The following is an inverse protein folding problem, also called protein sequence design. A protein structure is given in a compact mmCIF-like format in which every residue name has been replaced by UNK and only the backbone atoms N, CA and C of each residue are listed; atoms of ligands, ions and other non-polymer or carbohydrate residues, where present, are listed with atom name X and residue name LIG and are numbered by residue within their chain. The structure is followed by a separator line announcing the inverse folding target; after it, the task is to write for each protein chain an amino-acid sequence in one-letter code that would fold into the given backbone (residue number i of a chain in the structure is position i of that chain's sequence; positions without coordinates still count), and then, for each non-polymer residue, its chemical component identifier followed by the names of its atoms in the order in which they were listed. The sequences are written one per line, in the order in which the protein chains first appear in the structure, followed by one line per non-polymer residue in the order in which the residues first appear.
data_IF_038953197833
#
_entry.id   IF_038953197833
#
_cell.length_a   1.000
_cell.length_b   1.000
_cell.length_c   1.000
_cell.angle_alpha   90.00
_cell.angle_beta   90.00
_cell.angle_gamma   90.00
#
_symmetry.space_group_name_H-M   'P 1'
#
loop_
_entity.id
_entity.type
_entity.pdbx_description
1 polymer ?
#
# COMPACT_ATOMS: atom_id res chain seq x y z
N UNK A 1 -0.70 -9.77 38.19
CA UNK A 1 0.99 -8.79 37.65
C UNK A 1 -0.36 -8.90 35.93
N UNK A 2 -0.35 -7.73 35.56
CA UNK A 2 -0.71 -7.35 34.87
C UNK A 2 0.28 -6.97 33.41
N UNK A 3 0.27 -8.24 32.72
CA UNK A 3 1.64 -8.31 32.27
C UNK A 3 1.00 -7.17 30.40
N UNK A 4 1.05 -6.03 30.51
CA UNK A 4 0.95 -5.27 29.40
C UNK A 4 1.01 -5.62 28.19
N UNK A 5 0.50 -6.69 27.37
CA UNK A 5 0.44 -6.98 25.70
C UNK A 5 -0.28 -6.07 25.49
N UNK A 6 1.00 -5.39 24.60
CA UNK A 6 0.47 -4.40 23.28
C UNK A 6 -0.56 -4.84 22.76
N UNK A 7 -0.87 -4.02 21.62
CA UNK A 7 -2.48 -4.80 20.70
C UNK A 7 -1.53 -5.66 20.02
N UNK A 8 -2.30 -6.85 20.13
CA UNK A 8 -1.66 -8.08 18.82
C UNK A 8 -2.09 -7.86 17.12
N UNK A 9 -1.21 -8.38 16.57
CA UNK A 9 -1.61 -8.14 15.10
C UNK A 9 -2.55 -8.27 14.15
N UNK A 10 -3.45 -9.01 14.71
CA UNK A 10 -5.36 -8.72 14.46
C UNK A 10 -5.87 -7.32 15.00
N UNK A 11 -5.46 -7.34 15.78
CA UNK A 11 -6.20 -5.91 16.55
C UNK A 11 -5.40 -4.95 15.96
N UNK A 12 -4.13 -4.36 15.47
CA UNK A 12 -3.56 -3.46 14.39
C UNK A 12 -4.28 -3.78 13.41
N UNK A 13 -4.07 -4.64 12.55
CA UNK A 13 -4.86 -4.63 11.59
C UNK A 13 -6.32 -4.40 11.65
N UNK A 14 -7.15 -4.50 12.29
CA UNK A 14 -8.06 -4.04 12.49
C UNK A 14 -8.98 -2.69 12.81
N UNK A 15 -7.90 -2.18 13.08
CA UNK A 15 -7.68 -0.48 13.55
C UNK A 15 -7.48 0.11 12.41
N UNK A 16 -6.50 -0.66 11.82
CA UNK A 16 -6.67 0.25 10.33
C UNK A 16 -7.35 0.38 9.16
N UNK A 17 -7.66 -0.94 9.42
CA UNK A 17 -9.04 -0.91 8.10
C UNK A 17 -9.85 -0.08 8.46
N UNK A 18 -10.44 -0.16 10.01
CA UNK A 18 -11.56 0.85 10.34
C UNK A 18 -11.41 2.56 10.32
N UNK A 19 -9.84 2.34 10.14
CA UNK A 19 -9.17 3.97 9.87
C UNK A 19 -9.37 4.09 8.31
N UNK A 20 -9.19 3.24 7.13
CA UNK A 20 -9.25 3.24 5.88
C UNK A 20 -10.92 2.96 5.49
N UNK A 21 -11.46 2.13 6.14
CA UNK A 21 -12.54 1.85 5.85
C UNK A 21 -13.70 2.50 6.89
N UNK A 22 -13.86 3.86 7.24
CA UNK A 22 -15.06 4.23 8.23
C UNK A 22 -16.14 3.60 8.22
N UNK A 23 -16.90 3.22 8.94
CA UNK A 23 -18.27 2.97 9.28
C UNK A 23 -18.30 1.19 8.31
N UNK A 24 -17.80 1.21 7.47
CA UNK A 24 -18.21 0.19 6.84
C UNK A 24 -16.83 -1.41 7.05
N UNK A 25 -16.93 -1.45 7.87
CA UNK A 25 -15.82 -2.74 8.86
C UNK A 25 -16.53 -2.84 10.15
N UNK A 26 -17.28 -4.59 10.58
CA UNK A 26 -17.72 -4.65 11.74
C UNK A 26 -17.24 -5.90 12.04
N UNK A 27 -16.09 -6.11 12.97
CA UNK A 27 -15.86 -7.65 13.82
C UNK A 27 -16.26 -8.43 14.40
N UNK A 28 -17.09 -9.18 14.94
CA UNK A 28 -16.95 -9.96 16.06
C UNK A 28 -15.87 -10.98 16.16
N UNK A 29 -15.58 -11.01 17.39
CA UNK A 29 -14.43 -11.40 17.76
C UNK A 29 -14.93 -12.70 18.74
N UNK A 30 -16.38 -12.77 18.98
CA UNK A 30 -16.83 -14.53 18.88
C UNK A 30 -16.92 -15.35 17.92
N UNK A 31 -17.33 -14.89 16.82
CA UNK A 31 -17.42 -15.84 15.42
C UNK A 31 -15.71 -15.91 15.06
N UNK A 32 -14.76 -14.94 15.31
CA UNK A 32 -14.02 -14.46 14.69
C UNK A 32 -14.55 -14.20 12.57
N UNK A 33 -15.72 -13.63 12.77
CA UNK A 33 -16.11 -13.06 11.71
C UNK A 33 -15.83 -11.67 11.15
N UNK A 34 -15.30 -11.11 10.13
CA UNK A 34 -15.24 -9.64 9.15
C UNK A 34 -16.48 -8.88 8.68
N UNK A 35 -16.96 -8.39 8.90
CA UNK A 35 -18.48 -8.47 7.73
C UNK A 35 -17.65 -6.64 7.20
N UNK A 36 -17.85 -6.89 5.75
CA UNK A 36 -17.87 -5.79 5.04
C UNK A 36 -18.90 -5.28 4.48
N UNK A 37 -18.98 -4.02 4.25
CA UNK A 37 -20.44 -3.05 3.64
C UNK A 37 -20.08 -1.62 2.76
N UNK A 38 -20.48 -2.24 1.57
CA UNK A 38 -19.98 -0.68 0.16
C UNK A 38 -20.92 -0.90 -0.59
N UNK A 39 -21.58 0.31 -0.89
CA UNK A 39 -22.76 0.86 -1.63
C UNK A 39 -23.57 -0.36 -2.04
N UNK A 40 -24.33 -1.10 -1.31
CA UNK A 40 -25.45 -1.99 -1.15
C UNK A 40 -24.38 -3.35 -1.10
N UNK A 41 -23.17 -3.40 -1.95
CA UNK A 41 -22.39 -4.79 -1.59
C UNK A 41 -22.24 -5.21 -0.12
N UNK A 42 -21.76 -6.58 0.29
CA UNK A 42 -21.61 -6.83 1.03
C UNK A 42 -20.77 -8.20 1.30
N UNK A 43 -19.62 -8.18 1.90
CA UNK A 43 -18.76 -9.44 2.68
C UNK A 43 -18.45 -9.82 3.55
N UNK A 44 -18.49 -11.09 3.60
CA UNK A 44 -18.24 -11.77 4.93
C UNK A 44 -17.12 -12.35 4.75
N UNK A 45 -16.03 -12.25 6.02
CA UNK A 45 -14.80 -13.10 6.30
C UNK A 45 -15.05 -13.94 7.52
N UNK A 46 -14.32 -15.32 7.85
CA UNK A 46 -14.43 -15.55 8.50
C UNK A 46 -12.52 -15.63 8.84
N UNK A 47 -12.27 -15.85 9.61
CA UNK A 47 -10.32 -15.15 10.01
C UNK A 47 -10.35 -17.14 10.84
N UNK A 48 -9.55 -17.51 10.46
CA UNK A 48 -8.96 -18.73 11.34
C UNK A 48 -8.30 -18.67 12.32
N UNK A 49 -8.65 -19.43 13.38
CA UNK A 49 -8.21 -18.76 15.01
C UNK A 49 -6.34 -18.27 14.79
N UNK A 50 -5.46 -19.05 13.85
CA UNK A 50 -4.08 -18.71 14.18
C UNK A 50 -3.73 -17.25 12.92
N UNK A 51 -5.09 -17.00 12.64
CA UNK A 51 -4.74 -15.49 11.84
C UNK A 51 -4.42 -14.64 12.49
N UNK A 52 -3.39 -13.70 12.16
CA UNK A 52 -2.19 -13.39 11.17
C UNK A 52 -1.51 -14.40 10.79
N UNK A 53 -0.88 -15.10 12.07
CA UNK A 53 0.61 -16.13 12.11
C UNK A 53 0.27 -17.28 11.08
N UNK A 54 -0.93 -17.90 10.98
CA UNK A 54 -1.08 -18.64 9.65
C UNK A 54 -2.31 -19.01 9.27
N UNK A 55 -2.39 -19.24 8.39
CA UNK A 55 -4.24 -19.71 7.57
C UNK A 55 -4.30 -17.94 7.10
N UNK A 56 -5.29 -18.45 6.23
CA UNK A 56 -6.00 -16.79 5.38
C UNK A 56 -7.19 -16.97 5.36
N UNK A 57 -7.81 -15.37 5.48
CA UNK A 57 -9.41 -15.43 6.33
C UNK A 57 -10.31 -16.05 4.66
N UNK A 58 -11.47 -16.88 5.16
CA UNK A 58 -12.37 -17.70 4.14
C UNK A 58 -13.73 -16.45 3.96
N UNK A 59 -13.80 -16.33 2.74
CA UNK A 59 -15.34 -16.14 2.26
C UNK A 59 -15.83 -16.75 2.50
N UNK A 60 -17.40 -16.00 3.71
CA UNK A 60 -18.15 -16.75 3.88
C UNK A 60 -19.61 -16.71 3.20
N UNK A 61 -19.56 -15.31 2.82
CA UNK A 61 -21.00 -14.58 2.00
C UNK A 61 -19.57 -13.35 0.98
N UNK A 62 -20.61 -13.28 -0.23
CA UNK A 62 -19.86 -12.21 -0.81
C UNK A 62 -21.52 -11.59 -1.90
N UNK A 63 -21.76 -10.27 -1.64
CA UNK A 63 -23.05 -9.78 -2.54
C UNK A 63 -22.47 -8.87 -3.50
N UNK A 64 -23.01 -8.46 -4.71
CA UNK A 64 -22.55 -6.87 -5.06
C UNK A 64 -23.90 -6.33 -5.03
N UNK A 65 -23.91 -5.42 -5.58
CA UNK A 65 -25.09 -4.45 -5.47
C UNK A 65 -26.22 -4.83 -5.67
N UNK A 66 -26.62 -5.51 -6.97
CA UNK A 66 -27.61 -6.53 -7.12
C UNK A 66 -28.29 -7.39 -6.45
N UNK A 67 -27.41 -7.92 -5.11
CA UNK A 67 -27.76 -8.80 -4.72
C UNK A 67 -27.15 -10.10 -4.94
N UNK A 68 -26.31 -10.24 -6.63
CA UNK A 68 -25.83 -11.51 -6.85
C UNK A 68 -25.17 -12.21 -5.92
N UNK A 69 -24.95 -13.40 -6.14
CA UNK A 69 -24.06 -13.63 -5.26
C UNK A 69 -22.87 -14.13 -5.74
N UNK A 70 -21.64 -13.45 -5.47
CA UNK A 70 -19.88 -13.17 -6.22
C UNK A 70 -19.26 -13.85 -5.38
N UNK A 71 -19.14 -15.04 -4.35
CA UNK A 71 -18.91 -15.50 -3.92
C UNK A 71 -17.57 -16.19 -5.00
N UNK A 72 -17.60 -16.68 -6.02
CA UNK A 72 -16.85 -17.84 -6.82
C UNK A 72 -16.06 -16.49 -7.59
N UNK A 73 -16.33 -15.71 -7.74
CA UNK A 73 -15.56 -14.43 -8.71
C UNK A 73 -14.73 -14.12 -7.49
N UNK A 74 -15.16 -13.77 -5.89
CA UNK A 74 -14.23 -12.80 -5.04
C UNK A 74 -13.09 -13.99 -4.62
N UNK A 75 -13.98 -15.22 -4.71
CA UNK A 75 -12.58 -16.51 -3.88
C UNK A 75 -11.32 -16.28 -5.07
N UNK A 76 -11.98 -16.50 -6.40
CA UNK A 76 -10.80 -16.52 -7.54
C UNK A 76 -9.72 -15.29 -7.91
N UNK A 77 -10.92 -13.50 -7.43
CA UNK A 77 -10.00 -12.86 -7.89
C UNK A 77 -8.64 -12.63 -6.28
N UNK A 78 -9.24 -13.27 -5.09
CA UNK A 78 -8.16 -13.25 -4.04
C UNK A 78 -7.39 -14.57 -4.18
N UNK A 79 -7.72 -14.91 -4.77
CA UNK A 79 -6.73 -16.29 -5.00
C UNK A 79 -5.49 -15.57 -5.84
N UNK A 80 -5.91 -14.93 -6.92
CA UNK A 80 -5.01 -14.17 -8.28
C UNK A 80 -4.27 -13.05 -7.18
N UNK A 81 -4.24 -12.75 -6.30
CA UNK A 81 -3.60 -11.71 -5.59
C UNK A 81 -2.07 -12.26 -4.50
N UNK A 82 -1.90 -13.96 -4.77
CA UNK A 82 -1.06 -14.36 -3.83
C UNK A 82 -0.52 -14.21 -2.44
N UNK A 83 -1.73 -14.08 -2.00
CA UNK A 83 -1.74 -13.71 -0.57
C UNK A 83 -1.02 -15.39 0.16
N UNK A 84 -0.24 -14.42 1.25
CA UNK A 84 1.03 -15.56 1.87
C UNK A 84 0.52 -15.50 3.58
N UNK A 85 0.60 -16.63 4.25
CA UNK A 85 0.25 -16.76 5.12
C UNK A 85 1.39 -16.07 6.63
N UNK A 86 1.43 -15.86 7.60
CA UNK A 86 1.90 -14.93 8.75
C UNK A 86 1.89 -13.24 7.92
N UNK A 87 1.25 -13.13 7.10
CA UNK A 87 0.79 -11.61 6.36
C UNK A 87 -0.96 -11.46 6.81
N UNK A 88 -1.16 -10.06 7.53
CA UNK A 88 -2.02 -9.73 7.18
C UNK A 88 -2.55 -9.66 5.88
N UNK A 89 -3.32 -9.50 5.66
CA UNK A 89 -4.25 -9.70 4.45
C UNK A 89 -6.08 -8.81 4.60
N UNK A 90 -6.41 -8.92 5.37
CA UNK A 90 -8.11 -8.17 5.08
C UNK A 90 -7.95 -7.38 4.09
N UNK A 91 -7.53 -6.03 4.13
CA UNK A 91 -7.50 -5.40 3.15
C UNK A 91 -7.35 -5.22 1.60
N UNK A 92 -6.40 -6.00 1.57
CA UNK A 92 -6.10 -7.02 0.30
C UNK A 92 -7.55 -7.45 -0.48
N UNK A 93 -8.15 -8.04 0.64
CA UNK A 93 -9.60 -9.22 0.25
C UNK A 93 -10.58 -8.01 -0.02
N UNK A 94 -10.73 -7.07 0.90
CA UNK A 94 -11.56 -5.45 0.90
C UNK A 94 -11.34 -4.83 -0.46
N UNK A 95 -10.63 -4.48 -0.74
CA UNK A 95 -10.11 -4.01 -1.88
C UNK A 95 -10.02 -4.63 -3.24
N UNK A 96 -9.78 -5.88 -3.55
CA UNK A 96 -10.44 -6.59 -4.53
C UNK A 96 -11.78 -7.21 -4.54
N UNK A 97 -12.39 -7.14 -3.67
CA UNK A 97 -13.56 -7.17 -3.52
C UNK A 97 -14.62 -6.38 -3.89
N UNK A 98 -13.78 -5.11 -3.64
CA UNK A 98 -14.53 -3.93 -4.25
C UNK A 98 -13.97 -3.27 -5.75
N UNK A 99 -13.31 -3.68 -5.74
CA UNK A 99 -12.62 -3.47 -7.29
C UNK A 99 -13.40 -4.49 -8.22
N UNK A 100 -13.69 -5.68 -7.54
CA UNK A 100 -14.51 -6.63 -8.82
C UNK A 100 -16.33 -6.32 -8.34
N UNK A 101 -16.85 -5.84 -7.59
CA UNK A 101 -18.24 -5.38 -7.44
C UNK A 101 -18.62 -3.98 -8.53
N UNK A 102 -17.41 -3.42 -8.33
CA UNK A 102 -17.56 -1.61 -9.12
C UNK A 102 -17.08 -2.43 -10.85
N UNK A 103 -16.48 -3.30 -10.97
CA UNK A 103 -16.09 -3.96 -12.45
C UNK A 103 -17.52 -4.72 -13.12
N UNK A 104 -18.75 -4.71 -12.08
CA UNK A 104 -19.81 -5.49 -12.63
C UNK A 104 -20.79 -4.79 -13.84
N UNK A 105 -20.80 -3.38 -14.15
CA UNK A 105 -21.68 -3.27 -14.57
C UNK A 105 -20.83 -2.52 -16.32
N UNK A 106 -19.68 -2.91 -16.63
CA UNK A 106 -18.88 -2.87 -17.62
C UNK A 106 -18.06 -4.16 -18.00
N UNK A 107 -19.38 -5.40 -18.74
CA UNK A 107 -18.67 -5.89 -19.41
C UNK A 107 -18.92 -6.36 -20.85
N UNK A 108 -19.38 -5.51 -21.60
CA UNK A 108 -19.15 -5.58 -22.59
C UNK A 108 -18.38 -4.73 -23.56
N UNK A 109 -17.14 -5.85 -24.68
CA UNK A 109 -16.06 -5.49 -25.20
C UNK A 109 -14.84 -4.52 -25.03
N UNK A 110 -13.64 -5.30 -25.23
CA UNK A 110 -12.69 -5.37 -26.45
C UNK A 110 -11.29 -5.40 -25.75
N UNK A 111 -10.82 -7.11 -26.08
CA UNK A 111 -9.89 -7.43 -27.15
C UNK A 111 -8.77 -6.60 -27.14
N UNK A 112 -7.82 -7.41 -27.06
CA UNK A 112 -6.27 -7.65 -27.04
C UNK A 112 -5.53 -6.58 -28.43
N UNK A 113 -5.00 -5.63 -28.14
CA UNK A 113 -4.35 -4.74 -28.58
C UNK A 113 -2.77 -5.30 -27.92
N UNK A 114 -2.13 -5.64 -28.68
CA UNK A 114 -0.66 -5.84 -28.89
C UNK A 114 -0.35 -4.62 -29.90
N UNK A 115 0.50 -3.76 -28.92
CA UNK A 115 1.36 -2.65 -30.06
C UNK A 115 2.19 -2.28 -30.00
N UNK A 116 3.04 -3.35 -30.37
CA UNK A 116 4.60 -2.26 -30.79
C UNK A 116 4.81 -1.41 -31.25
N UNK A 117 5.59 -0.74 -30.78
CA UNK A 117 6.12 1.23 -31.42
C UNK A 117 7.32 0.98 -30.72
N UNK A 118 8.31 0.61 -31.68
CA UNK A 118 9.62 1.46 -32.38
C UNK A 118 10.11 2.51 -31.47
N UNK A 119 11.20 2.01 -31.19
CA UNK A 119 12.03 3.51 -30.43
C UNK A 119 11.84 4.75 -30.88
N UNK A 120 11.58 5.78 -29.67
CA UNK A 120 12.01 7.31 -30.16
C UNK A 120 12.98 7.36 -29.07
N UNK A 121 14.32 7.95 -29.50
CA UNK A 121 15.52 7.88 -28.82
C UNK A 121 15.15 9.74 -28.78
N UNK A 122 16.21 10.55 -27.64
CA UNK A 122 16.27 11.55 -27.33
C UNK A 122 14.63 12.67 -26.94
N UNK A 123 14.76 12.69 -25.42
CA UNK A 123 15.55 13.90 -24.74
C UNK A 123 14.84 13.58 -23.17
N UNK A 124 16.33 13.10 -22.72
CA UNK A 124 16.22 12.66 -21.50
C UNK A 124 16.51 14.37 -20.91
N UNK A 125 15.07 15.10 -20.51
CA UNK A 125 14.95 15.95 -19.33
C UNK A 125 15.37 14.93 -18.23
N UNK A 126 16.13 16.11 -17.68
CA UNK A 126 16.66 15.85 -16.35
C UNK A 126 15.55 16.31 -15.05
N UNK A 127 14.58 15.77 -15.49
CA UNK A 127 12.73 16.06 -14.22
C UNK A 127 13.25 15.38 -13.12
N UNK A 128 13.72 16.04 -11.89
CA UNK A 128 13.51 15.19 -10.97
C UNK A 128 12.25 14.85 -10.42
N UNK A 129 11.88 13.83 -9.92
CA UNK A 129 10.52 13.55 -9.17
C UNK A 129 10.50 13.24 -7.70
N UNK A 130 9.47 13.62 -6.53
CA UNK A 130 9.58 12.92 -5.58
C UNK A 130 8.13 12.06 -5.18
N UNK A 131 8.08 10.90 -4.71
CA UNK A 131 7.23 9.82 -4.19
C UNK A 131 7.16 9.83 -2.74
N UNK A 132 5.89 9.39 -2.32
CA UNK A 132 5.26 9.47 -1.32
C UNK A 132 4.32 8.22 -0.82
N UNK A 133 4.56 7.26 -0.80
CA UNK A 133 3.75 5.89 -0.86
C UNK A 133 3.75 5.80 0.14
N UNK A 134 2.37 5.16 0.96
CA UNK A 134 1.76 4.94 1.82
C UNK A 134 1.70 3.61 1.88
N UNK A 135 1.66 2.23 2.92
CA UNK A 135 1.19 0.96 2.74
C UNK A 135 0.67 0.82 4.28
N UNK A 136 -0.15 -0.13 3.97
CA UNK A 136 -1.15 -0.80 5.29
C UNK A 136 0.30 -0.98 6.26
N UNK A 137 1.19 -1.78 5.74
CA UNK A 137 2.58 -2.21 6.74
C UNK A 137 3.60 -2.40 5.80
N UNK A 138 4.48 -2.58 6.27
CA UNK A 138 5.96 -3.15 5.81
C UNK A 138 6.75 -3.79 6.28
N UNK A 139 6.34 -4.88 7.08
CA UNK A 139 6.92 -6.09 7.99
C UNK A 139 7.73 -6.85 7.42
N UNK A 140 7.20 -7.22 6.16
CA UNK A 140 7.92 -8.29 5.25
C UNK A 140 9.49 -8.04 4.77
N UNK A 141 10.27 -9.06 5.31
CA UNK A 141 11.26 -8.46 4.84
C UNK A 141 11.95 -8.66 3.45
N UNK A 142 11.40 -9.77 2.36
CA UNK A 142 11.72 -9.24 1.50
C UNK A 142 10.98 -8.12 0.65
N UNK A 143 9.83 -7.41 1.14
CA UNK A 143 9.26 -6.05 0.82
C UNK A 143 10.39 -4.60 1.33
N UNK A 144 10.70 -5.27 2.53
CA UNK A 144 12.04 -4.20 3.35
C UNK A 144 13.00 -3.91 2.28
N UNK A 145 13.75 -4.98 1.82
CA UNK A 145 15.15 -5.33 0.83
C UNK A 145 14.42 -4.72 -0.15
N UNK A 146 13.76 -4.93 -1.42
CA UNK A 146 13.16 -4.55 -2.39
C UNK A 146 12.82 -3.02 -1.93
N UNK A 147 12.14 -1.82 -1.22
CA UNK A 147 11.90 -1.10 -1.16
C UNK A 147 13.42 -0.46 -0.67
N UNK A 148 14.50 -0.62 -0.31
CA UNK A 148 15.50 -0.11 -0.54
C UNK A 148 16.34 -0.05 -1.45
N UNK A 149 16.58 -0.80 -2.44
CA UNK A 149 16.89 -1.29 -3.75
C UNK A 149 16.60 -0.92 -4.48
N UNK A 150 16.47 0.47 -5.06
CA UNK A 150 16.13 1.35 -6.68
C UNK A 150 17.18 0.35 -7.09
N UNK A 151 16.95 1.01 -8.92
CA UNK A 151 17.73 0.60 -9.76
C UNK A 151 18.76 1.71 -9.94
N UNK A 152 19.99 0.76 -10.73
CA UNK A 152 21.49 1.89 -10.19
C UNK A 152 21.37 3.21 -11.66
N UNK A 153 20.85 4.47 -11.16
CA UNK A 153 21.29 5.92 -12.02
C UNK A 153 22.26 6.67 -11.31
N UNK A 154 21.87 7.80 -12.32
CA UNK A 154 23.30 8.66 -12.06
C UNK A 154 22.68 10.19 -12.75
N UNK A 155 21.91 10.91 -11.78
CA UNK A 155 22.15 10.52 -9.67
C UNK A 155 21.14 9.73 -9.57
N UNK A 156 21.44 9.16 -7.92
CA UNK A 156 21.19 7.97 -7.86
C UNK A 156 19.40 8.35 -7.15
N UNK A 157 18.37 7.52 -6.87
CA UNK A 157 17.34 7.50 -6.23
C UNK A 157 18.07 7.58 -5.17
N UNK A 158 17.92 8.70 -4.09
CA UNK A 158 17.56 8.93 -3.06
C UNK A 158 16.64 9.01 -1.96
N UNK A 159 16.35 8.22 -0.66
CA UNK A 159 14.78 8.13 0.04
C UNK A 159 15.03 8.01 1.50
N UNK A 160 13.70 7.37 1.74
CA UNK A 160 13.22 6.64 3.14
C UNK A 160 12.39 6.21 3.33
N UNK A 161 12.65 4.90 3.79
CA UNK A 161 12.03 3.81 4.21
C UNK A 161 11.30 3.51 5.65
N UNK A 162 10.23 3.43 5.97
CA UNK A 162 9.66 3.21 7.28
C UNK A 162 9.33 2.09 7.31
N UNK A 163 9.43 0.97 8.11
CA UNK A 163 8.73 -0.70 8.15
C UNK A 163 7.48 -0.58 9.41
N UNK A 164 7.00 -1.65 9.29
CA UNK A 164 6.17 -1.53 10.38
C UNK A 164 4.67 -0.75 10.14
N UNK A 165 4.38 -0.50 10.91
CA UNK A 165 2.71 0.08 10.86
C UNK A 165 2.87 1.71 11.27
N UNK A 166 1.97 2.18 10.54
CA UNK A 166 1.57 2.10 8.48
C UNK A 166 3.32 2.04 8.09
N UNK A 167 3.44 1.50 7.00
CA UNK A 167 4.99 1.50 5.78
C UNK A 167 4.87 2.88 5.29
N UNK A 168 5.59 3.56 5.26
CA UNK A 168 5.85 4.83 4.54
C UNK A 168 7.22 4.62 3.70
N UNK A 169 7.19 5.30 2.02
CA UNK A 169 8.04 4.97 1.75
C UNK A 169 8.17 6.46 0.52
N UNK A 170 9.42 7.27 0.78
CA UNK A 170 9.56 8.42 0.48
C UNK A 170 10.77 8.24 -0.60
N UNK A 171 10.51 8.32 -2.18
CA UNK A 171 12.02 8.54 -2.69
C UNK A 171 11.61 9.56 -3.80
N UNK A 172 13.04 10.16 -4.12
CA UNK A 172 13.56 11.39 -4.69
C UNK A 172 14.94 11.02 -5.50
N UNK A 173 14.85 11.80 -6.95
CA UNK A 173 15.63 11.49 -7.90
C UNK A 173 15.31 11.99 -8.95
N UNK A 174 16.24 11.29 -10.32
CA UNK A 174 15.71 10.89 -11.55
C UNK A 174 14.76 10.38 -11.70
N UNK A 175 13.22 11.60 -12.80
CA UNK A 175 11.73 10.59 -12.80
C UNK A 175 11.64 9.41 -13.08
N UNK A 176 12.61 9.47 -13.86
CA UNK A 176 12.79 7.59 -15.04
C UNK A 176 12.71 6.57 -13.99
N UNK A 177 14.08 6.89 -13.08
CA UNK A 177 14.37 5.95 -11.84
C UNK A 177 13.58 6.00 -10.89
N UNK A 178 13.12 6.85 -10.32
CA UNK A 178 11.98 6.94 -9.40
C UNK A 178 10.78 5.88 -10.05
N UNK A 179 10.37 6.43 -10.98
CA UNK A 179 9.27 5.87 -11.41
C UNK A 179 9.47 4.39 -11.77
N UNK A 180 10.16 4.04 -12.22
CA UNK A 180 10.99 2.46 -12.28
C UNK A 180 10.99 2.00 -10.99
N UNK A 181 11.33 2.58 -10.29
CA UNK A 181 11.33 1.45 -8.61
C UNK A 181 9.79 1.58 -8.18
N UNK A 182 9.22 2.58 -8.23
CA UNK A 182 7.96 2.47 -7.75
C UNK A 182 6.80 1.62 -8.70
N UNK A 183 7.09 1.21 -9.82
CA UNK A 183 6.17 0.44 -10.71
C UNK A 183 6.55 -0.73 -10.18
N UNK A 184 7.82 -1.42 -9.98
CA UNK A 184 8.63 -2.29 -9.27
C UNK A 184 7.98 -2.86 -8.10
N UNK A 185 7.73 -2.08 -6.99
CA UNK A 185 7.35 -2.59 -5.90
C UNK A 185 5.99 -2.29 -6.27
N UNK A 186 4.87 -1.39 -7.15
CA UNK A 186 3.65 -1.33 -6.95
C UNK A 186 3.08 -2.91 -7.86
N UNK A 187 4.05 -3.62 -9.19
CA UNK A 187 3.95 -4.35 -9.63
C UNK A 187 3.69 -5.67 -8.12
N UNK A 188 4.80 -5.66 -7.13
CA UNK A 188 4.23 -6.71 -5.91
C UNK A 188 2.84 -6.85 -5.11
N UNK A 189 2.20 -6.00 -5.92
CA UNK A 189 0.67 -6.08 -4.82
C UNK A 189 0.56 -6.29 -3.66
N UNK A 190 1.74 -4.78 -3.00
CA UNK A 190 1.08 -4.97 -1.43
C UNK A 190 0.17 -4.18 -1.22
N UNK A 191 -0.19 -4.59 0.37
CA UNK A 191 -1.40 -3.98 0.84
C UNK A 191 -1.30 -2.12 1.01
N UNK A 192 -2.82 -1.95 0.58
CA UNK A 192 -2.37 -0.22 0.99
C UNK A 192 -1.43 0.62 -0.10
N UNK A 193 -0.99 -0.11 -1.43
CA UNK A 193 0.05 0.71 -2.00
C UNK A 193 -1.04 2.05 -2.76
N UNK A 194 -0.53 2.98 -1.64
CA UNK A 194 -1.63 4.44 -1.87
C UNK A 194 -0.31 5.33 -2.08
N UNK A 195 -0.04 6.20 -3.26
CA UNK A 195 0.70 6.80 -3.39
C UNK A 195 0.28 8.77 -3.14
N UNK A 196 0.81 9.28 -2.22
CA UNK A 196 -0.16 10.49 -1.68
C UNK A 196 0.57 11.47 -1.50
N UNK A 197 1.71 11.58 -2.45
CA UNK A 197 2.10 12.41 -3.19
C UNK A 197 3.14 11.86 -4.18
N UNK A 198 2.78 13.12 -5.39
CA UNK A 198 4.02 12.87 -6.13
C UNK A 198 4.33 14.53 -6.89
N UNK A 199 5.20 15.33 -7.25
CA UNK A 199 5.60 16.54 -7.82
C UNK A 199 6.92 16.13 -8.25
N UNK A 200 7.17 16.79 -9.41
CA UNK A 200 8.16 17.23 -10.25
C UNK A 200 9.02 17.94 -9.40
N UNK A 201 9.40 17.14 -8.30
CA UNK A 201 10.56 18.18 -7.49
C UNK A 201 11.60 17.12 -6.88
N UNK A 202 12.92 17.89 -7.03
CA UNK A 202 13.99 17.30 -6.02
C UNK A 202 13.92 17.38 -4.31
N UNK A 203 13.42 16.51 -4.11
CA UNK A 203 13.66 16.50 -2.37
C UNK A 203 15.02 15.78 -1.67
N UNK A 204 15.85 16.76 -0.94
CA UNK A 204 17.20 16.39 -0.70
C UNK A 204 16.76 15.74 0.72
N UNK A 205 17.03 15.11 1.43
CA UNK A 205 17.57 14.24 2.51
C UNK A 205 18.81 14.21 3.62
N UNK A 206 18.45 14.59 4.87
CA UNK A 206 19.31 14.60 5.93
C UNK A 206 20.44 13.57 5.95
N UNK A 207 20.33 12.45 5.22
CA UNK A 207 21.23 11.47 5.25
C UNK A 207 21.93 11.89 3.83
N UNK A 208 21.90 12.18 3.03
CA UNK A 208 22.50 12.63 1.49
C UNK A 208 21.63 11.56 0.49
N UNK A 209 22.76 11.24 -0.14
CA UNK A 209 22.07 9.86 -1.38
C UNK A 209 22.00 8.62 -0.61
N UNK A 210 20.79 7.83 -1.32
CA UNK A 210 20.65 6.25 -1.34
C UNK A 210 19.32 6.53 -0.45
N UNK A 211 18.86 5.15 -0.13
CA UNK A 211 17.48 4.75 0.47
C UNK A 211 17.86 4.30 2.21
N UNK A 212 17.39 5.04 2.77
CA UNK A 212 17.36 4.67 4.27
C UNK A 212 16.61 3.87 5.02
N UNK A 213 16.53 3.32 5.67
CA UNK A 213 15.40 2.67 6.47
C UNK A 213 15.22 3.63 7.83
N UNK A 214 14.32 3.90 8.35
CA UNK A 214 13.92 4.72 9.44
C UNK A 214 13.06 3.92 10.45
N UNK A 215 13.27 4.02 11.68
CA UNK A 215 12.53 3.38 12.68
C UNK A 215 11.91 3.68 13.12
N UNK A 216 11.03 4.84 12.72
CA UNK A 216 9.63 5.88 13.74
C UNK A 216 9.06 7.09 12.21
N UNK A 217 8.24 7.23 12.52
CA UNK A 217 7.33 8.40 11.91
C UNK A 217 8.39 9.66 12.22
N UNK A 218 8.42 9.98 13.41
CA UNK A 218 9.78 10.91 13.79
C UNK A 218 10.79 11.08 13.48
N UNK A 219 11.61 9.64 12.81
CA UNK A 219 12.98 9.45 12.86
C UNK A 219 12.64 9.91 11.09
N UNK A 220 11.30 9.80 10.00
CA UNK A 220 11.29 10.51 9.03
C UNK A 220 11.02 11.99 8.60
N UNK A 221 10.34 12.26 9.73
CA UNK A 221 9.94 13.80 9.57
C UNK A 221 11.69 14.73 9.87
N UNK A 222 12.48 13.82 10.60
CA UNK A 222 13.89 14.62 10.54
C UNK A 222 14.99 13.83 9.47
N UNK A 223 14.27 13.17 8.89
CA UNK A 223 15.23 12.75 7.50
C UNK A 223 14.67 13.59 6.25
N UNK A 224 13.07 14.06 6.20
CA UNK A 224 12.89 14.73 4.83
C UNK A 224 13.53 15.95 5.06
N UNK A 225 13.82 16.37 4.43
CA UNK A 225 14.51 18.32 4.16
C UNK A 225 15.92 18.27 4.69
N UNK A 226 16.27 19.39 4.30
CA UNK A 226 17.45 19.78 4.75
C UNK A 226 17.09 21.40 5.28
N UNK A 227 18.41 21.53 6.57
CA UNK A 227 17.61 23.23 7.43
C UNK A 227 17.42 24.19 6.31
N UNK A 228 16.37 25.06 6.27
CA UNK A 228 16.27 26.13 5.83
C UNK A 228 14.44 26.18 5.50
N UNK A 229 14.05 27.13 4.84
CA UNK A 229 12.35 27.11 4.58
C UNK A 229 11.58 26.04 2.96
N UNK A 230 12.95 25.21 2.72
CA UNK A 230 13.11 24.37 1.12
C UNK A 230 12.76 23.38 2.65
N UNK A 231 13.26 22.85 3.52
CA UNK A 231 13.37 21.76 4.64
C UNK A 231 11.82 21.97 5.25
N UNK A 232 11.78 22.75 5.65
CA UNK A 232 10.19 23.41 6.55
C UNK A 232 9.20 22.90 5.20
N UNK A 233 8.99 23.34 4.42
CA UNK A 233 7.77 22.97 3.43
C UNK A 233 7.96 21.24 2.87
N UNK A 234 9.17 20.61 2.58
CA UNK A 234 8.95 19.18 2.80
C UNK A 234 8.35 18.44 3.81
N UNK A 235 8.49 18.95 5.05
CA UNK A 235 8.19 18.46 6.25
C UNK A 235 6.89 18.58 6.25
N UNK A 236 6.28 19.86 5.71
CA UNK A 236 4.54 19.90 6.16
C UNK A 236 4.10 18.95 5.03
N UNK A 237 4.72 18.95 3.38
CA UNK A 237 4.26 18.29 2.32
C UNK A 237 3.65 16.64 3.11
N UNK A 238 5.31 16.33 3.86
CA UNK A 238 5.17 15.11 3.61
C UNK A 238 4.06 14.38 4.96
N UNK A 239 4.20 15.12 5.93
CA UNK A 239 3.00 15.19 7.15
C UNK A 239 1.20 15.19 6.58
N UNK A 240 1.24 16.18 5.72
CA UNK A 240 -0.10 15.94 5.04
C UNK A 240 -0.33 14.84 4.20
N UNK A 241 1.13 14.57 3.33
CA UNK A 241 0.42 13.27 2.45
C UNK A 241 0.30 11.90 3.63
N UNK A 242 1.39 12.47 4.84
CA UNK A 242 1.10 11.00 5.39
C UNK A 242 -0.13 10.81 6.45
N UNK A 243 -1.49 12.21 6.28
CA UNK A 243 -2.29 12.10 7.07
C UNK A 243 -2.04 12.63 8.56
N UNK A 244 -0.96 13.46 8.99
CA UNK A 244 -0.38 14.02 9.95
C UNK A 244 -1.10 15.38 9.94
N UNK A 245 -1.77 15.48 10.56
CA UNK A 245 -2.28 17.55 10.91
C UNK A 245 -1.11 18.00 12.25
#
# INVERSE_FOLDING_TARGET
MSEGHGPTRLETELELLNAMYPDQTHYDPKSRELRFSADNASLLLRLPEPYPESGLPDIISATDAAKNDVRAQSRNAVRGLGLIEGEEALDAVLATFQQLVESAPAQSDQRTQKSDSTADAQHVSNVSKTIIVWLHHLLNTNKRKLALSPPPSTPPVSGLTKPGYPGVLVYSGPSSAVMEHVNVLKAQNWQAFQVRFEEDELWQFAHGTGVKEMESMSKIVQGVGVDGDAGKRQKKEFLEAVGIK
#
